data_IF_894518838205
#
_entry.id   IF_894518838205
#
_cell.length_a   1.000
_cell.length_b   1.000
_cell.length_c   1.000
_cell.angle_alpha   90.00
_cell.angle_beta   90.00
_cell.angle_gamma   90.00
#
_symmetry.space_group_name_H-M   'P 1'
#
loop_
_entity.id
_entity.type
_entity.pdbx_description
1 polymer ?
#
# COMPACT_ATOMS: atom_id res chain seq x y z
N UNK A 1 -13.08 6.78 41.77
CA UNK A 1 -14.16 7.53 42.28
C UNK A 1 -13.53 8.98 42.50
N UNK A 2 -12.37 9.19 42.89
CA UNK A 2 -11.89 10.61 42.97
C UNK A 2 -11.80 11.72 42.01
N UNK A 3 -12.23 11.08 40.85
CA UNK A 3 -12.49 12.12 39.26
C UNK A 3 -13.79 12.89 39.44
N UNK A 4 -14.81 13.05 39.69
CA UNK A 4 -15.98 13.56 39.85
C UNK A 4 -16.87 13.02 41.23
N UNK A 5 -17.06 14.18 42.22
CA UNK A 5 -17.62 14.08 43.60
C UNK A 5 -18.85 14.00 43.51
N UNK A 6 -19.43 13.86 42.22
CA UNK A 6 -20.98 14.42 42.72
C UNK A 6 -21.39 12.92 42.64
N UNK A 7 -22.62 13.22 43.63
CA UNK A 7 -23.32 11.63 43.84
C UNK A 7 -23.68 10.90 42.35
N UNK A 8 -23.89 11.69 41.67
CA UNK A 8 -24.85 11.22 40.17
C UNK A 8 -24.21 10.97 39.17
N UNK A 9 -22.33 10.93 39.46
CA UNK A 9 -21.77 10.34 38.46
C UNK A 9 -21.24 8.91 38.30
N UNK A 10 -20.21 8.46 37.75
CA UNK A 10 -20.14 7.46 37.43
C UNK A 10 -20.12 6.62 38.68
N UNK A 11 -20.80 5.37 39.04
CA UNK A 11 -20.41 4.17 39.86
C UNK A 11 -19.47 3.60 39.98
N UNK A 12 -18.78 3.49 41.11
CA UNK A 12 -17.55 3.23 41.52
C UNK A 12 -17.68 1.52 42.32
N UNK A 13 -17.45 0.72 41.66
CA UNK A 13 -17.64 -0.74 42.68
C UNK A 13 -16.06 -1.11 43.42
N UNK A 14 -16.53 -0.83 45.21
CA UNK A 14 -15.08 -0.83 45.42
C UNK A 14 -14.77 -1.93 46.07
N UNK A 15 -15.70 -3.08 45.91
CA UNK A 15 -15.02 -4.41 45.79
C UNK A 15 -13.92 -5.24 44.83
N UNK A 16 -14.75 -4.98 43.45
CA UNK A 16 -13.72 -4.90 42.10
C UNK A 16 -12.82 -4.09 41.43
N UNK A 17 -12.91 -2.71 42.58
CA UNK A 17 -12.09 -1.50 42.05
C UNK A 17 -12.28 -1.04 41.00
N UNK A 18 -13.78 -0.77 40.87
CA UNK A 18 -13.77 -0.96 38.98
C UNK A 18 -14.83 0.28 38.69
N UNK A 19 -15.25 1.09 37.71
CA UNK A 19 -15.83 1.97 37.52
C UNK A 19 -16.09 1.88 35.87
N UNK A 20 -17.51 1.23 35.45
CA UNK A 20 -17.81 1.00 34.26
C UNK A 20 -18.10 2.27 33.45
N UNK A 21 -18.40 3.47 34.06
CA UNK A 21 -18.70 4.36 33.07
C UNK A 21 -17.61 5.44 33.08
N UNK A 22 -17.33 6.62 32.19
CA UNK A 22 -16.84 7.56 32.23
C UNK A 22 -17.47 8.83 33.35
N UNK A 23 -16.56 9.05 34.19
CA UNK A 23 -16.85 10.11 35.47
C UNK A 23 -17.28 11.43 34.56
N UNK A 24 -16.92 11.93 33.52
CA UNK A 24 -16.25 13.54 33.38
C UNK A 24 -17.29 13.18 31.46
N UNK A 25 -17.93 12.49 31.44
CA UNK A 25 -19.36 12.40 29.66
C UNK A 25 -19.74 13.96 29.88
N UNK A 26 -20.35 14.82 31.24
CA UNK A 26 -21.00 16.07 31.00
C UNK A 26 -19.95 16.90 30.99
N UNK A 27 -18.84 17.31 31.65
CA UNK A 27 -18.07 18.37 31.56
C UNK A 27 -17.34 18.18 30.26
N UNK A 28 -16.69 17.30 29.94
CA UNK A 28 -15.43 17.28 29.15
C UNK A 28 -15.79 16.42 27.18
N UNK A 29 -16.63 17.15 27.00
CA UNK A 29 -16.92 16.29 25.58
C UNK A 29 -15.93 16.91 24.70
N UNK A 30 -15.27 15.79 23.92
CA UNK A 30 -14.41 15.79 22.66
C UNK A 30 -12.97 16.32 23.34
N UNK A 31 -12.62 15.97 24.34
CA UNK A 31 -10.92 15.92 24.86
C UNK A 31 -10.18 14.58 25.12
N UNK A 32 -9.18 14.74 24.77
CA UNK A 32 -8.57 13.36 25.67
C UNK A 32 -8.07 13.22 27.05
N UNK A 33 -9.45 12.51 27.39
CA UNK A 33 -9.22 12.50 29.17
C UNK A 33 -8.69 11.18 29.57
N UNK A 34 -7.51 11.28 30.67
CA UNK A 34 -6.75 10.16 30.68
C UNK A 34 -7.53 8.93 31.37
N UNK A 35 -8.67 8.86 31.96
CA UNK A 35 -10.00 7.86 32.48
C UNK A 35 -11.33 8.23 31.83
N UNK A 36 -11.71 6.89 30.95
CA UNK A 36 -13.04 7.33 30.17
C UNK A 36 -13.75 5.81 30.54
N UNK A 37 -13.73 5.32 31.73
CA UNK A 37 -13.86 4.59 32.01
C UNK A 37 -13.47 3.28 31.52
N UNK A 38 -13.72 1.66 32.52
CA UNK A 38 -13.06 0.33 32.49
C UNK A 38 -14.00 -0.02 31.49
N UNK A 39 -15.50 0.14 31.36
CA UNK A 39 -15.72 -0.76 29.98
C UNK A 39 -15.46 0.41 28.59
N UNK A 40 -14.12 -0.06 28.10
CA UNK A 40 -13.90 0.94 27.05
C UNK A 40 -14.64 0.53 25.79
N UNK A 41 -14.87 1.02 24.94
CA UNK A 41 -16.49 0.66 23.54
C UNK A 41 -15.84 -0.46 23.05
N UNK A 42 -17.29 -1.31 23.68
CA UNK A 42 -17.24 -3.08 23.33
C UNK A 42 -16.14 -3.47 21.93
N UNK A 43 -16.14 -2.01 20.69
CA UNK A 43 -16.17 -2.07 19.71
C UNK A 43 -14.94 -1.29 19.31
N UNK A 44 -13.89 -1.21 19.81
CA UNK A 44 -12.60 -1.14 20.24
C UNK A 44 -11.27 -2.19 19.77
N UNK A 45 -10.30 -1.55 19.32
CA UNK A 45 -9.34 -2.74 19.52
C UNK A 45 -9.21 -4.21 18.57
N UNK A 46 -8.76 -4.73 18.97
CA UNK A 46 -8.66 -6.23 18.90
C UNK A 46 -9.79 -7.11 19.11
N UNK A 47 -11.14 -6.42 19.85
CA UNK A 47 -12.14 -7.07 19.92
C UNK A 47 -12.73 -7.14 18.70
N UNK A 48 -13.37 -6.29 18.08
CA UNK A 48 -13.74 -6.18 17.12
C UNK A 48 -13.00 -7.51 15.73
N UNK A 49 -12.04 -7.50 15.35
CA UNK A 49 -11.19 -8.12 14.65
C UNK A 49 -11.55 -9.58 15.23
N UNK A 50 -11.60 -10.34 16.81
CA UNK A 50 -12.12 -11.27 17.04
C UNK A 50 -13.69 -11.48 16.69
N UNK A 51 -14.69 -10.44 16.77
CA UNK A 51 -15.67 -10.69 16.76
C UNK A 51 -16.42 -10.65 15.17
N UNK A 52 -15.43 -10.07 14.41
CA UNK A 52 -15.27 -10.51 13.09
C UNK A 52 -15.38 -11.78 12.33
N UNK A 53 -13.46 -12.63 13.31
CA UNK A 53 -13.64 -13.43 13.39
C UNK A 53 -14.35 -15.02 13.41
N UNK A 54 -15.58 -14.80 14.69
CA UNK A 54 -16.28 -15.52 15.35
C UNK A 54 -17.86 -15.39 14.24
N UNK A 55 -18.10 -14.41 13.73
CA UNK A 55 -18.91 -13.81 12.83
C UNK A 55 -18.75 -14.96 11.23
N UNK A 56 -17.27 -14.79 11.18
CA UNK A 56 -16.89 -15.42 9.97
C UNK A 56 -17.04 -16.85 10.03
N UNK A 57 -16.91 -17.42 11.29
CA UNK A 57 -16.52 -18.81 11.17
C UNK A 57 -17.67 -19.67 11.23
N UNK A 58 -18.87 -18.95 12.19
CA UNK A 58 -20.09 -18.96 12.13
C UNK A 58 -20.98 -19.02 10.55
N UNK A 59 -20.82 -18.33 10.13
CA UNK A 59 -21.18 -18.45 8.92
C UNK A 59 -20.71 -18.97 7.85
N UNK A 60 -18.85 -19.65 7.78
CA UNK A 60 -18.75 -20.88 7.47
C UNK A 60 -19.26 -21.86 7.45
N UNK A 61 -19.60 -21.91 8.47
CA UNK A 61 -20.27 -23.36 9.64
C UNK A 61 -21.19 -23.79 8.73
N UNK A 62 -22.21 -22.55 8.67
CA UNK A 62 -23.35 -22.48 8.07
C UNK A 62 -23.40 -23.06 6.64
N UNK A 63 -22.54 -22.68 6.16
CA UNK A 63 -22.41 -22.92 4.50
C UNK A 63 -21.27 -24.71 4.57
N UNK A 64 -21.25 -25.34 5.82
CA UNK A 64 -20.48 -26.55 5.67
C UNK A 64 -19.10 -26.54 6.01
N UNK A 65 -18.32 -25.69 5.77
CA UNK A 65 -17.31 -25.71 6.10
C UNK A 65 -16.67 -25.38 7.56
N UNK A 66 -15.83 -26.62 7.93
CA UNK A 66 -15.82 -27.02 9.29
C UNK A 66 -14.67 -25.91 9.67
N UNK A 67 -14.87 -24.81 10.21
CA UNK A 67 -13.97 -24.32 10.87
C UNK A 67 -14.15 -23.73 12.43
N UNK A 68 -13.39 -24.12 13.09
CA UNK A 68 -13.62 -23.03 14.32
C UNK A 68 -12.74 -22.13 15.12
N UNK A 69 -12.97 -21.06 15.49
CA UNK A 69 -12.08 -20.36 15.76
C UNK A 69 -11.15 -20.85 17.21
N UNK A 70 -11.85 -20.85 17.94
CA UNK A 70 -11.10 -21.77 19.47
C UNK A 70 -10.05 -23.02 19.14
N UNK A 71 -10.79 -24.05 18.34
CA UNK A 71 -10.03 -24.82 18.25
C UNK A 71 -8.94 -25.08 16.80
N UNK A 72 -9.12 -24.20 15.75
CA UNK A 72 -8.17 -24.09 14.51
C UNK A 72 -8.08 -22.92 14.12
N UNK A 73 -7.54 -21.47 15.38
CA UNK A 73 -7.09 -20.38 15.30
C UNK A 73 -6.50 -19.53 14.08
N UNK A 74 -5.74 -20.34 13.53
CA UNK A 74 -4.30 -20.38 12.76
C UNK A 74 -5.03 -20.68 11.25
N UNK A 75 -6.12 -21.96 11.09
CA UNK A 75 -6.73 -22.33 9.78
C UNK A 75 -7.79 -20.83 9.87
N UNK A 76 -8.69 -20.92 10.71
CA UNK A 76 -9.76 -19.49 10.59
C UNK A 76 -9.12 -18.19 10.27
N UNK A 77 -8.40 -17.97 10.87
CA UNK A 77 -7.27 -16.76 10.34
C UNK A 77 -6.93 -16.78 8.64
N UNK A 78 -5.99 -18.22 8.61
CA UNK A 78 -5.92 -17.96 7.34
C UNK A 78 -7.04 -17.92 5.59
N UNK A 79 -8.08 -18.55 6.19
CA UNK A 79 -9.36 -18.30 5.94
C UNK A 79 -9.62 -17.11 5.25
N UNK A 80 -10.24 -16.36 6.70
CA UNK A 80 -10.65 -15.25 6.76
C UNK A 80 -9.74 -13.77 5.78
N UNK A 81 -8.14 -13.93 5.81
CA UNK A 81 -7.79 -13.39 5.51
C UNK A 81 -7.78 -13.49 3.64
N UNK A 82 -7.74 -15.23 3.24
CA UNK A 82 -8.27 -15.01 1.46
C UNK A 82 -9.60 -14.71 1.45
N UNK A 83 -10.71 -14.83 2.66
CA UNK A 83 -11.94 -14.33 2.16
C UNK A 83 -11.94 -12.65 1.93
N UNK A 84 -11.00 -11.88 3.13
CA UNK A 84 -11.07 -10.44 2.33
C UNK A 84 -10.57 -9.98 0.81
N UNK A 85 -9.37 -10.88 0.89
CA UNK A 85 -9.01 -10.32 -0.32
C UNK A 85 -9.93 -10.79 -1.78
N UNK A 86 -10.16 -11.82 -1.20
CA UNK A 86 -11.64 -12.60 -2.59
C UNK A 86 -13.22 -11.46 -2.44
N UNK A 87 -13.25 -10.64 -1.60
CA UNK A 87 -14.31 -9.73 -1.05
C UNK A 87 -13.79 -8.49 -1.42
N UNK A 88 -12.29 -8.17 -1.61
CA UNK A 88 -12.42 -7.33 -2.32
C UNK A 88 -12.24 -6.99 -4.28
N UNK A 89 -11.63 -8.34 -4.10
CA UNK A 89 -11.76 -8.61 -5.70
C UNK A 89 -13.23 -8.28 -6.49
N UNK A 90 -13.94 -8.93 -5.39
CA UNK A 90 -15.80 -8.67 -6.19
C UNK A 90 -15.98 -7.42 -5.92
N UNK A 91 -15.45 -6.59 -4.75
CA UNK A 91 -16.51 -5.81 -4.66
C UNK A 91 -15.68 -4.65 -6.02
N UNK A 92 -14.48 -4.86 -6.10
CA UNK A 92 -14.37 -4.31 -7.45
C UNK A 92 -14.97 -4.66 -9.07
N UNK A 93 -15.09 -5.73 -8.90
CA UNK A 93 -15.45 -6.53 -10.50
C UNK A 93 -17.67 -5.62 -10.04
N UNK A 94 -17.50 -5.63 -9.33
CA UNK A 94 -18.93 -5.40 -8.94
C UNK A 94 -18.92 -3.80 -8.83
N UNK A 95 -18.35 -2.87 -8.35
CA UNK A 95 -18.23 -1.94 -8.98
C UNK A 95 -18.57 -1.32 -10.84
N UNK A 96 -17.58 -2.13 -11.07
CA UNK A 96 -16.53 -2.03 -12.31
C UNK A 96 -18.27 -2.48 -13.24
N UNK A 97 -18.98 -3.05 -12.82
CA UNK A 97 -20.04 -3.40 -13.31
C UNK A 97 -21.28 -2.73 -12.88
N UNK A 98 -20.98 -2.44 -12.32
CA UNK A 98 -22.15 -1.22 -12.53
C UNK A 98 -21.90 0.21 -12.78
N UNK A 99 -20.67 0.34 -12.88
CA UNK A 99 -20.07 1.47 -13.72
C UNK A 99 -19.99 1.18 -15.43
N UNK A 100 -20.55 -0.22 -16.10
CA UNK A 100 -20.42 -0.41 -16.97
C UNK A 100 -22.13 -0.01 -17.08
N UNK A 101 -23.50 -0.48 -16.20
CA UNK A 101 -24.29 -0.38 -16.64
C UNK A 101 -25.09 0.79 -16.20
N UNK A 102 -24.93 1.87 -15.92
CA UNK A 102 -25.56 2.89 -15.24
C UNK A 102 -24.20 4.44 -15.81
N UNK A 103 -23.27 4.03 -16.08
CA UNK A 103 -22.39 4.97 -16.62
C UNK A 103 -21.45 6.16 -15.27
N UNK A 104 -21.03 6.65 -15.59
CA UNK A 104 -20.82 7.29 -14.10
C UNK A 104 -19.15 7.48 -13.42
N UNK A 105 -18.66 6.85 -14.90
CA UNK A 105 -16.97 6.30 -14.89
C UNK A 105 -16.12 8.34 -14.89
N UNK A 106 -16.92 9.49 -15.34
CA UNK A 106 -16.55 10.46 -15.53
C UNK A 106 -16.68 11.10 -13.88
N UNK A 107 -17.60 10.93 -13.02
CA UNK A 107 -17.72 11.42 -12.22
C UNK A 107 -16.42 10.61 -10.60
N UNK A 108 -16.07 9.08 -11.17
CA UNK A 108 -14.81 9.29 -10.54
C UNK A 108 -13.20 9.78 -9.92
N UNK A 109 -12.92 10.50 -11.33
CA UNK A 109 -12.19 11.37 -10.90
C UNK A 109 -12.79 13.01 -10.60
N UNK A 110 -12.02 13.42 -9.45
CA UNK A 110 -12.78 14.46 -9.13
C UNK A 110 -12.07 15.53 -10.36
N UNK A 111 -12.75 16.37 -10.88
CA UNK A 111 -11.77 17.51 -11.42
C UNK A 111 -10.90 18.38 -10.54
N UNK A 112 -9.75 18.88 -11.43
CA UNK A 112 -9.09 19.61 -10.71
C UNK A 112 -9.72 20.98 -9.99
N UNK A 113 -9.72 21.18 -8.42
CA UNK A 113 -10.22 22.44 -7.74
C UNK A 113 -10.74 23.37 -8.52
N UNK A 114 -9.71 23.92 -9.38
CA UNK A 114 -9.69 25.07 -10.00
C UNK A 114 -11.19 25.23 -11.01
N UNK A 115 -11.45 24.07 -11.59
CA UNK A 115 -12.38 23.71 -12.70
C UNK A 115 -13.99 23.15 -11.66
N UNK A 116 -13.87 23.01 -10.21
CA UNK A 116 -15.18 22.36 -9.34
C UNK A 116 -15.59 24.25 -9.02
N UNK A 117 -14.68 24.83 -8.83
CA UNK A 117 -15.17 26.42 -8.43
C UNK A 117 -15.94 27.58 -9.47
N UNK A 118 -15.41 27.16 -10.48
CA UNK A 118 -15.81 28.07 -11.42
C UNK A 118 -15.11 29.50 -11.30
N UNK A 119 -14.22 29.51 -10.73
CA UNK A 119 -13.84 30.90 -10.15
C UNK A 119 -12.49 30.51 -10.76
N UNK A 120 -12.06 31.34 -11.58
CA UNK A 120 -10.39 31.14 -11.79
C UNK A 120 -9.55 32.51 -11.53
N UNK A 121 -9.76 32.61 -10.39
CA UNK A 121 -9.05 33.70 -9.78
C UNK A 121 -9.26 33.32 -8.41
N UNK A 122 -7.42 32.62 -8.26
CA UNK A 122 -6.22 33.28 -6.71
C UNK A 122 -6.34 34.39 -6.07
N UNK A 123 -7.33 34.56 -4.92
CA UNK A 123 -7.15 35.57 -4.15
C UNK A 123 -6.15 35.87 -3.33
N UNK A 124 -5.37 36.49 -3.58
CA UNK A 124 -3.93 36.64 -2.77
C UNK A 124 -3.80 37.83 -2.30
N UNK A 125 -3.77 37.96 -0.35
CA UNK A 125 -3.35 39.04 0.06
C UNK A 125 -2.12 39.32 0.08
N UNK A 126 -1.60 40.72 -0.15
CA UNK A 126 -0.24 40.51 0.04
C UNK A 126 0.05 41.60 1.19
N UNK A 127 0.80 41.72 1.87
CA UNK A 127 1.51 42.31 3.47
C UNK A 127 1.70 43.65 2.17
N UNK A 128 1.97 45.05 3.43
CA UNK A 128 2.21 46.37 3.15
C UNK A 128 3.96 45.65 2.62
N UNK A 129 4.66 44.88 2.86
CA UNK A 129 5.82 44.47 2.72
C UNK A 129 6.02 43.67 1.82
N UNK A 130 4.86 43.27 0.70
CA UNK A 130 5.22 42.22 -0.27
C UNK A 130 4.74 41.17 0.29
N UNK A 131 5.21 40.52 1.34
CA UNK A 131 4.64 38.73 2.01
C UNK A 131 3.31 38.75 1.33
N UNK A 132 3.19 37.24 0.94
CA UNK A 132 1.64 36.39 0.82
C UNK A 132 0.86 36.49 2.43
N UNK A 133 0.14 36.55 2.72
CA UNK A 133 -0.71 36.28 4.13
C UNK A 133 -2.14 35.11 3.86
N UNK A 134 -2.53 35.60 2.73
CA UNK A 134 -3.90 34.82 2.14
C UNK A 134 -3.69 34.19 0.55
N UNK A 135 -3.80 32.93 0.27
CA UNK A 135 -3.74 32.52 -1.30
C UNK A 135 -2.52 31.86 -1.27
N UNK A 136 -1.58 31.66 -0.23
CA UNK A 136 -1.07 30.41 -0.80
C UNK A 136 -1.40 28.98 -0.90
N UNK A 137 -1.12 28.94 -1.78
CA UNK A 137 -1.55 27.02 -1.74
C UNK A 137 -0.11 26.46 -0.58
N UNK A 138 -0.75 25.55 0.18
CA UNK A 138 -0.05 24.80 1.07
C UNK A 138 1.30 24.51 0.56
N UNK A 139 2.34 24.85 0.99
CA UNK A 139 3.93 24.39 0.74
C UNK A 139 3.57 22.76 0.73
N UNK A 140 4.14 21.71 -0.21
CA UNK A 140 4.22 20.74 0.46
C UNK A 140 5.58 20.93 1.57
N UNK A 141 4.51 19.71 2.74
CA UNK A 141 5.59 19.38 3.77
C UNK A 141 6.87 18.84 3.92
N UNK A 142 7.78 19.57 3.77
CA UNK A 142 9.36 19.21 3.34
C UNK A 142 9.74 19.02 5.19
N UNK A 143 10.77 17.92 5.24
CA UNK A 143 11.18 17.73 6.44
C UNK A 143 12.15 18.92 7.02
N UNK A 144 12.42 18.42 8.45
CA UNK A 144 13.51 19.66 9.01
C UNK A 144 15.07 19.82 8.14
N UNK A 145 15.26 18.40 7.30
CA UNK A 145 16.86 18.15 6.70
C UNK A 145 16.20 19.42 5.38
N UNK A 146 18.12 19.38 4.84
CA UNK A 146 17.48 20.04 3.83
C UNK A 146 17.54 18.60 2.54
N UNK A 147 16.54 18.48 1.55
CA UNK A 147 15.84 17.44 1.13
C UNK A 147 16.62 17.28 -0.29
N UNK A 148 17.05 16.60 -1.15
CA UNK A 148 17.10 16.90 -2.39
C UNK A 148 18.33 17.93 -3.16
N UNK A 149 19.36 17.81 -2.44
CA UNK A 149 20.82 18.41 -2.53
C UNK A 149 21.63 17.12 -3.18
N UNK A 150 21.51 17.45 -4.39
CA UNK A 150 22.31 16.17 -4.98
C UNK A 150 23.55 17.04 -5.21
N UNK A 151 24.97 16.01 -5.12
CA UNK A 151 26.17 16.39 -5.55
C UNK A 151 26.64 15.80 -7.10
N UNK A 152 27.03 17.23 -7.37
CA UNK A 152 27.62 16.73 -8.92
C UNK A 152 26.55 17.16 -10.17
N UNK A 153 25.70 17.28 -10.07
CA UNK A 153 24.33 17.43 -10.95
C UNK A 153 23.68 15.93 -11.32
N UNK A 154 24.08 15.13 -10.13
CA UNK A 154 23.10 13.99 -10.20
C UNK A 154 21.59 14.09 -9.93
N UNK A 155 20.92 13.00 -9.94
CA UNK A 155 19.30 13.33 -9.72
C UNK A 155 18.96 12.50 -8.45
N UNK A 156 19.84 11.49 -8.05
CA UNK A 156 19.77 10.73 -6.87
C UNK A 156 20.78 10.45 -5.86
N UNK A 157 21.39 10.17 -4.67
CA UNK A 157 21.80 10.43 -3.66
C UNK A 157 22.91 9.08 -3.87
N UNK A 158 23.99 9.39 -3.35
CA UNK A 158 25.06 7.96 -3.33
C UNK A 158 24.68 6.97 -2.76
N UNK A 159 24.60 5.84 -2.89
CA UNK A 159 24.00 4.39 -2.77
C UNK A 159 22.96 4.34 -2.94
N UNK A 160 22.19 5.25 -4.01
CA UNK A 160 21.32 5.23 -4.47
C UNK A 160 20.77 3.45 -4.80
N UNK A 161 21.87 3.39 -5.53
CA UNK A 161 22.00 1.91 -6.69
C UNK A 161 23.00 1.31 -5.96
N UNK A 162 22.88 -0.21 -6.30
CA UNK A 162 24.00 -1.00 -5.54
C UNK A 162 24.14 -2.47 -6.83
N UNK A 163 25.45 -2.31 -6.80
CA UNK A 163 25.45 -4.01 -8.24
C UNK A 163 27.12 -4.53 -8.19
N UNK A 164 27.31 -5.68 -7.70
CA UNK A 164 28.26 -6.27 -7.72
C UNK A 164 29.57 -5.81 -6.46
N UNK A 165 29.26 -5.35 -5.44
CA UNK A 165 29.97 -5.13 -4.26
C UNK A 165 30.52 -3.99 -4.18
N UNK A 166 29.50 -2.64 -5.06
CA UNK A 166 29.81 -1.08 -5.35
C UNK A 166 28.53 -0.47 -5.03
N UNK A 167 28.29 0.14 -4.54
CA UNK A 167 27.58 1.31 -4.35
C UNK A 167 27.82 2.39 -5.78
N UNK A 168 26.85 2.41 -6.03
CA UNK A 168 26.78 3.81 -7.15
C UNK A 168 25.34 4.76 -6.73
N UNK A 169 25.26 5.26 -8.24
CA UNK A 169 24.04 6.46 -8.21
C UNK A 169 23.11 5.55 -9.04
N UNK A 170 22.22 6.00 -8.62
CA UNK A 170 20.68 5.33 -10.07
C UNK A 170 20.39 6.09 -11.11
N UNK A 171 20.94 7.52 -11.14
CA UNK A 171 20.71 8.30 -11.88
C UNK A 171 22.01 7.76 -13.45
N UNK A 172 23.29 7.19 -13.14
CA UNK A 172 24.42 7.35 -13.89
C UNK A 172 24.95 5.98 -14.07
N UNK A 173 24.46 4.83 -12.66
CA UNK A 173 24.57 3.82 -12.80
C UNK A 173 26.55 4.14 -12.23
N UNK A 174 26.99 5.22 -11.63
CA UNK A 174 28.53 5.11 -11.58
C UNK A 174 28.66 4.70 -10.21
N UNK A 175 29.99 3.83 -10.41
CA UNK A 175 30.75 3.55 -8.63
C UNK A 175 31.82 4.60 -8.01
N UNK A 176 31.93 5.59 -8.74
CA UNK A 176 32.81 6.30 -8.25
C UNK A 176 31.92 7.50 -7.55
N UNK A 177 32.28 7.83 -6.12
CA UNK A 177 31.56 8.83 -5.41
C UNK A 177 32.41 10.30 -5.99
N UNK A 178 31.32 11.12 -6.15
CA UNK A 178 31.32 12.95 -5.97
C UNK A 178 31.89 12.32 -8.15
N UNK A 179 31.68 11.59 -8.90
CA UNK A 179 31.86 12.25 -10.23
C UNK A 179 30.98 12.87 -10.63
N UNK A 180 30.98 13.55 -11.70
CA UNK A 180 30.22 14.31 -12.37
C UNK A 180 29.04 13.45 -13.14
N UNK A 181 27.48 13.51 -13.46
CA UNK A 181 26.81 13.01 -13.82
C UNK A 181 27.18 13.18 -15.28
N UNK A 182 27.20 12.03 -16.10
CA UNK A 182 27.16 12.16 -17.59
C UNK A 182 26.09 11.87 -18.31
N UNK A 183 24.70 12.22 -17.47
CA UNK A 183 23.74 12.77 -18.04
C UNK A 183 22.54 11.42 -18.83
N UNK A 184 23.38 10.64 -19.41
CA UNK A 184 22.39 9.94 -20.67
C UNK A 184 22.49 8.31 -19.31
N UNK A 185 21.25 7.59 -19.31
CA UNK A 185 20.89 6.37 -18.92
C UNK A 185 20.67 5.80 -20.93
N UNK A 186 22.13 5.41 -21.65
CA UNK A 186 21.51 5.03 -22.74
C UNK A 186 21.36 2.99 -22.27
N UNK A 187 20.54 2.72 -22.75
CA UNK A 187 20.48 0.78 -22.09
C UNK A 187 21.42 0.37 -22.53
N UNK A 188 22.04 -0.35 -21.58
CA UNK A 188 23.31 -1.42 -21.13
C UNK A 188 24.58 -1.49 -22.38
N UNK A 189 25.54 -0.44 -22.21
CA UNK A 189 26.72 -0.95 -22.68
C UNK A 189 27.52 -1.62 -21.98
N UNK A 190 27.94 -2.88 -22.15
CA UNK A 190 29.20 -3.40 -21.37
C UNK A 190 30.55 -2.90 -21.24
N UNK A 191 30.65 -2.16 -20.50
CA UNK A 191 32.48 -1.45 -20.20
C UNK A 191 33.41 -1.50 -21.72
N UNK A 192 33.81 -0.48 -21.98
CA UNK A 192 34.48 -0.46 -23.16
C UNK A 192 35.87 0.06 -21.73
N UNK A 193 36.70 -1.03 -22.44
CA UNK A 193 38.25 -0.59 -21.66
C UNK A 193 38.38 0.50 -22.74
N UNK A 194 39.73 1.86 -21.81
CA UNK A 194 40.19 2.38 -22.62
C UNK A 194 40.21 2.78 -24.13
N UNK A 195 40.67 4.93 -24.15
CA UNK A 195 41.44 5.61 -25.45
C UNK A 195 41.11 6.37 -26.56
N UNK A 196 40.77 7.64 -26.25
CA UNK A 196 40.60 8.58 -27.47
C UNK A 196 39.72 9.14 -27.71
N UNK A 197 39.91 10.90 -27.69
CA UNK A 197 39.56 11.55 -28.67
C UNK A 197 38.87 11.88 -29.60
N UNK A 198 37.37 12.69 -30.00
CA UNK A 198 37.66 13.61 -30.71
C UNK A 198 36.48 13.86 -31.38
N UNK A 199 35.52 15.32 -31.26
CA UNK A 199 34.48 15.97 -31.19
C UNK A 199 33.87 15.51 -32.82
N UNK A 200 32.30 15.98 -32.81
CA UNK A 200 31.87 17.05 -34.07
C UNK A 200 30.27 16.21 -33.38
N UNK A 201 29.81 17.64 -33.52
CA UNK A 201 28.03 18.26 -34.10
C UNK A 201 27.53 17.32 -35.03
N UNK A 202 25.84 17.34 -34.70
CA UNK A 202 25.01 17.76 -35.04
C UNK A 202 23.05 16.71 -34.63
N UNK A 203 22.26 18.08 -33.90
CA UNK A 203 20.91 18.29 -33.62
C UNK A 203 19.96 17.41 -34.04
N UNK A 204 19.28 17.52 -33.00
CA UNK A 204 17.76 17.03 -33.38
C UNK A 204 16.49 15.94 -32.98
N UNK A 205 15.37 15.81 -31.92
CA UNK A 205 14.63 15.98 -32.14
C UNK A 205 13.72 14.47 -32.03
N UNK A 206 13.51 13.78 -30.49
CA UNK A 206 11.70 13.56 -30.65
C UNK A 206 11.39 13.05 -29.52
N UNK A 207 10.48 13.69 -28.62
CA UNK A 207 9.92 13.40 -27.21
C UNK A 207 8.84 12.50 -27.39
N UNK A 208 8.32 11.76 -28.10
CA UNK A 208 7.69 11.16 -27.73
C UNK A 208 7.00 9.44 -27.59
N UNK A 209 8.40 8.82 -27.82
CA UNK A 209 8.30 6.94 -27.27
C UNK A 209 7.88 7.05 -26.03
N UNK A 210 8.03 7.47 -24.99
CA UNK A 210 8.15 7.04 -23.47
C UNK A 210 7.29 7.15 -22.68
N UNK A 211 5.88 7.23 -23.16
CA UNK A 211 4.30 7.32 -23.28
C UNK A 211 3.72 5.65 -23.37
N UNK A 212 4.45 5.13 -24.67
CA UNK A 212 4.09 4.24 -25.34
C UNK A 212 4.90 3.13 -25.36
N UNK A 213 5.82 2.94 -24.80
CA UNK A 213 6.37 1.80 -24.59
C UNK A 213 6.00 1.46 -22.83
N UNK A 214 5.72 2.55 -22.09
CA UNK A 214 5.17 2.11 -20.33
C UNK A 214 3.88 1.56 -20.80
N UNK A 215 3.18 1.91 -21.66
CA UNK A 215 1.86 1.17 -22.19
C UNK A 215 2.13 -0.01 -22.42
N UNK A 216 3.08 -0.30 -23.36
CA UNK A 216 2.95 -1.88 -23.73
C UNK A 216 3.76 -2.66 -22.98
N UNK A 217 4.87 -2.08 -21.76
CA UNK A 217 5.19 -3.19 -20.74
C UNK A 217 4.18 -3.12 -19.68
N UNK A 218 3.21 -2.26 -19.37
CA UNK A 218 2.14 -2.83 -18.47
C UNK A 218 1.08 -3.52 -19.07
N UNK A 219 0.61 -3.44 -20.54
CA UNK A 219 0.06 -4.80 -21.37
C UNK A 219 0.72 -5.96 -20.97
N UNK A 220 2.13 -5.75 -21.37
CA UNK A 220 2.75 -7.38 -21.81
C UNK A 220 2.63 -7.95 -20.22
N UNK A 221 3.07 -7.81 -19.27
CA UNK A 221 2.63 -7.76 -17.87
C UNK A 221 1.01 -8.10 -17.66
N UNK A 222 0.29 -7.24 -18.06
CA UNK A 222 -1.12 -8.17 -17.65
C UNK A 222 -1.76 -9.21 -18.02
N UNK A 223 -1.25 -9.48 -19.20
CA UNK A 223 -1.25 -10.80 -20.77
C UNK A 223 -0.41 -11.55 -19.86
N UNK A 224 0.38 -11.65 -19.19
CA UNK A 224 1.09 -12.54 -18.81
C UNK A 224 0.10 -13.03 -16.93
N UNK A 225 -0.05 -11.81 -16.72
CA UNK A 225 -1.17 -12.56 -15.67
C UNK A 225 -2.00 -13.34 -16.00
N UNK A 226 -2.99 -13.09 -17.35
CA UNK A 226 -3.96 -13.81 -18.01
C UNK A 226 -3.92 -15.06 -18.01
N UNK A 227 -2.86 -15.00 -18.92
CA UNK A 227 -2.11 -16.18 -19.61
C UNK A 227 -1.56 -17.26 -18.34
N UNK A 228 -1.23 -16.85 -17.62
CA UNK A 228 -1.02 -17.83 -15.93
C UNK A 228 -1.86 -18.11 -15.13
N UNK A 229 -3.38 -17.29 -15.30
CA UNK A 229 -4.43 -17.99 -14.64
C UNK A 229 -5.18 -18.87 -15.17
N UNK A 230 -5.31 -20.19 -14.59
CA UNK A 230 -6.22 -21.44 -14.68
C UNK A 230 -7.37 -21.09 -15.65
N UNK A 231 -6.95 -21.62 -16.73
CA UNK A 231 -8.88 -21.24 -17.43
C UNK A 231 -9.91 -20.95 -16.59
N UNK A 232 -11.12 -20.04 -16.45
CA UNK A 232 -12.07 -19.97 -16.33
C UNK A 232 -13.35 -21.18 -16.44
N UNK A 233 -12.91 -22.54 -15.82
CA UNK A 233 -14.24 -23.31 -16.24
C UNK A 233 -15.71 -22.55 -15.68
N UNK A 234 -16.46 -22.61 -16.87
CA UNK A 234 -17.78 -22.14 -16.26
C UNK A 234 -18.46 -23.06 -15.40
N UNK A 235 -18.67 -22.47 -14.38
CA UNK A 235 -19.28 -23.45 -13.04
C UNK A 235 -20.68 -23.50 -13.52
N UNK A 236 -21.00 -24.65 -13.78
CA UNK A 236 -22.52 -25.16 -14.23
C UNK A 236 -23.59 -24.49 -12.52
N UNK A 237 -24.62 -24.73 -12.42
CA UNK A 237 -25.38 -24.07 -11.24
C UNK A 237 -25.20 -24.64 -10.12
N UNK A 238 -24.77 -26.44 -10.54
CA UNK A 238 -25.02 -26.95 -8.73
C UNK A 238 -22.74 -27.57 -8.56
N UNK A 239 -22.19 -26.35 -7.78
CA UNK A 239 -20.78 -27.53 -7.45
C UNK A 239 -20.77 -28.30 -6.79
N UNK A 240 -20.79 -29.76 -7.02
CA UNK A 240 -20.41 -30.75 -6.25
C UNK A 240 -19.17 -30.78 -5.87
N UNK A 241 -18.87 -30.51 -4.64
CA UNK A 241 -17.59 -30.53 -4.13
C UNK A 241 -16.53 -31.67 -4.36
N UNK A 242 -15.65 -31.26 -5.20
CA UNK A 242 -14.58 -32.72 -5.61
C UNK A 242 -13.68 -32.03 -4.49
N UNK A 243 -13.59 -33.49 -3.35
CA UNK A 243 -12.18 -33.31 -2.66
C UNK A 243 -11.14 -33.20 -2.88
N UNK A 244 -10.20 -32.25 -2.53
CA UNK A 244 -9.02 -32.15 -3.03
C UNK A 244 -8.33 -32.73 -2.28
N UNK A 245 -7.46 -34.10 -3.47
CA UNK A 245 -6.33 -34.65 -2.77
C UNK A 245 -5.27 -34.34 -1.46
N UNK A 246 -5.23 -34.97 -0.45
CA UNK A 246 -4.52 -34.40 0.25
C UNK A 246 -2.93 -34.45 -0.18
N UNK A 247 -2.23 -33.57 -0.38
CA UNK A 247 -0.91 -32.78 -1.01
C UNK A 247 0.21 -34.29 -0.66
N UNK A 248 0.94 -35.10 -1.38
CA UNK A 248 1.60 -35.87 -1.73
C UNK A 248 3.05 -35.58 -1.05
N UNK A 249 3.50 -36.47 -0.57
CA UNK A 249 4.91 -36.18 0.46
C UNK A 249 5.94 -35.62 -0.52
N UNK A 250 5.99 -35.94 -1.76
CA UNK A 250 6.66 -35.31 -2.77
C UNK A 250 5.99 -33.64 -3.04
N UNK A 251 5.02 -33.55 -2.95
CA UNK A 251 4.59 -31.87 -3.50
C UNK A 251 4.43 -31.21 -2.29
N UNK A 252 4.59 -31.48 -1.27
CA UNK A 252 5.46 -31.06 0.02
C UNK A 252 6.94 -30.91 0.20
N UNK A 253 7.70 -31.64 -0.51
CA UNK A 253 9.34 -31.71 -0.36
C UNK A 253 9.19 -30.54 -1.51
N UNK A 254 8.33 -30.31 -2.60
CA UNK A 254 8.52 -30.27 -3.86
C UNK A 254 8.16 -27.87 -3.30
N UNK A 255 7.41 -27.83 -2.45
CA UNK A 255 6.53 -26.83 -1.86
C UNK A 255 7.39 -25.90 -0.93
N UNK A 256 8.64 -27.08 -0.02
CA UNK A 256 9.56 -26.21 1.15
C UNK A 256 10.52 -25.75 -0.03
N UNK A 257 10.99 -26.45 -1.00
CA UNK A 257 11.90 -26.41 -1.91
C UNK A 257 11.82 -24.90 -3.06
N UNK A 258 10.34 -24.36 -3.30
CA UNK A 258 9.87 -23.71 -3.65
C UNK A 258 9.79 -22.44 -2.93
N UNK A 259 9.76 -22.52 -1.56
CA UNK A 259 9.43 -21.41 -0.30
C UNK A 259 10.85 -20.56 -0.34
N UNK A 260 10.91 -19.58 -1.20
CA UNK A 260 12.14 -18.81 -1.19
C UNK A 260 12.29 -17.90 0.64
N UNK A 261 13.07 -17.94 0.88
CA UNK A 261 13.64 -17.59 2.64
C UNK A 261 13.71 -16.30 1.94
N UNK A 262 13.15 -15.17 2.15
CA UNK A 262 13.21 -13.80 1.38
C UNK A 262 14.20 -13.27 2.26
N UNK A 263 15.15 -13.63 2.75
CA UNK A 263 16.52 -13.20 3.28
C UNK A 263 17.96 -13.98 3.28
N UNK A 264 17.93 -15.32 2.26
CA UNK A 264 19.02 -15.79 1.94
C UNK A 264 19.52 -15.35 0.67
N UNK A 265 20.92 -15.07 0.24
CA UNK A 265 21.40 -14.47 -0.45
C UNK A 265 22.19 -15.20 -1.82
N UNK A 266 21.81 -16.76 -1.42
CA UNK A 266 22.51 -18.11 -2.03
C UNK A 266 21.25 -18.50 -3.48
N UNK A 267 20.50 -18.39 -3.72
CA UNK A 267 19.72 -18.96 -4.73
C UNK A 267 19.95 -18.73 -5.78
N UNK A 268 20.41 -17.64 -6.29
CA UNK A 268 21.11 -17.12 -7.55
C UNK A 268 21.93 -18.17 -8.28
N UNK A 269 22.74 -18.92 -7.22
CA UNK A 269 24.30 -19.66 -7.85
C UNK A 269 24.05 -21.28 -7.82
N UNK A 270 22.85 -21.81 -7.67
CA UNK A 270 22.78 -22.94 -7.79
C UNK A 270 21.96 -23.60 -8.93
N UNK A 271 22.40 -23.20 -9.81
CA UNK A 271 21.89 -23.90 -11.30
C UNK A 271 23.08 -23.72 -12.36
N UNK A 272 23.63 -25.53 -11.83
CA UNK A 272 24.72 -25.85 -13.28
C UNK A 272 23.71 -27.00 -13.65
#
# INVERSE_FOLDING_TARGET
YLYNLDEKSAFYDPKSRSMRENPLKDILKGQNISFKGDILDPNSGEIIAVADATTFTLSAYEKGVDVHLLADPTKAELLMKQFKARKEALNVDHQKELISKYGGEEHLFAPPKEMLLDQTEDYVEYSRTGKIIKGQERAPIRSKYIEDVYINNHTSGWGSYWSDFQWGYTCCHSFIKNSYCTGLLTESIPQPTAISTENTDLNECVIETDKTEFKRKLNLHHQQIIANSPPHQKKSKYHVIHETPLPTKNEMEDYKLKKQRSGDPLPKYNKS
#
